data_IF_304218400639
#
_entry.id   IF_304218400639
#
_cell.length_a   1.000
_cell.length_b   1.000
_cell.length_c   1.000
_cell.angle_alpha   90.00
_cell.angle_beta   90.00
_cell.angle_gamma   90.00
#
_symmetry.space_group_name_H-M   'P 1'
#
loop_
_entity.id
_entity.type
_entity.pdbx_description
1 polymer ?
#
# COMPACT_ATOMS: atom_id res chain seq x y z
N UNK A 1 46.74 68.98 -6.49
CA UNK A 1 46.45 67.91 -5.56
C UNK A 1 44.87 67.06 -5.59
N UNK A 2 44.33 65.95 -6.64
CA UNK A 2 43.23 65.34 -6.44
C UNK A 2 44.06 64.02 -5.80
N UNK A 3 42.77 64.04 -4.31
CA UNK A 3 42.33 62.69 -3.94
C UNK A 3 41.78 61.91 -4.32
N UNK A 4 42.08 60.79 -5.00
CA UNK A 4 41.45 59.67 -5.60
C UNK A 4 40.43 58.92 -4.79
N UNK A 5 39.21 58.84 -4.25
CA UNK A 5 38.43 58.17 -3.23
C UNK A 5 38.17 57.12 -3.91
N UNK A 6 38.97 55.85 -3.75
CA UNK A 6 38.27 54.19 -3.93
C UNK A 6 37.28 54.34 -3.31
N UNK A 7 35.53 53.55 -3.67
CA UNK A 7 34.68 52.61 -3.55
C UNK A 7 34.96 51.50 -3.45
N UNK A 8 34.95 51.23 -1.94
CA UNK A 8 34.84 49.67 -1.56
C UNK A 8 33.78 49.14 -2.30
N UNK A 9 33.02 48.47 -3.78
CA UNK A 9 31.96 47.55 -3.76
C UNK A 9 31.77 46.82 -2.94
N UNK A 10 31.27 46.20 -1.36
CA UNK A 10 31.07 45.35 -1.08
C UNK A 10 30.15 44.37 -1.84
N UNK A 11 30.57 43.54 -2.59
CA UNK A 11 29.84 42.64 -3.54
C UNK A 11 29.29 41.42 -2.11
N UNK A 12 27.52 41.61 -1.29
CA UNK A 12 27.13 40.74 -0.92
C UNK A 12 26.98 39.22 -1.28
N UNK A 13 27.55 38.21 -1.43
CA UNK A 13 27.33 37.12 -2.09
C UNK A 13 25.90 36.59 -0.90
N UNK A 14 24.65 36.55 -1.75
CA UNK A 14 23.73 36.21 -1.32
C UNK A 14 23.79 34.65 -1.34
N UNK A 15 24.45 33.51 -0.23
CA UNK A 15 24.28 32.17 -0.02
C UNK A 15 22.87 32.10 -0.03
N UNK A 16 22.38 31.97 -1.10
CA UNK A 16 20.92 31.26 -1.46
C UNK A 16 21.04 29.57 -0.93
N UNK A 17 20.62 29.78 0.62
CA UNK A 17 20.38 28.59 1.26
C UNK A 17 19.61 27.49 0.47
N UNK A 18 19.95 26.73 -0.23
CA UNK A 18 19.05 25.76 -0.94
C UNK A 18 18.82 24.56 0.43
N UNK A 19 17.80 24.97 1.35
CA UNK A 19 16.98 24.24 1.92
C UNK A 19 16.90 22.89 0.74
N UNK A 20 17.41 21.65 1.39
CA UNK A 20 17.20 20.82 0.18
C UNK A 20 15.96 20.16 1.02
N UNK A 21 14.75 20.38 0.77
CA UNK A 21 13.48 19.95 1.42
C UNK A 21 14.05 18.62 1.54
N UNK A 22 14.34 17.89 2.78
CA UNK A 22 14.53 16.78 3.08
C UNK A 22 12.74 16.39 2.99
N UNK A 23 12.59 15.65 1.77
CA UNK A 23 11.28 15.05 2.23
C UNK A 23 11.07 14.20 3.22
N UNK A 24 9.87 14.34 3.53
CA UNK A 24 9.75 13.86 4.84
C UNK A 24 9.17 12.85 4.57
N UNK A 25 9.68 11.75 5.40
CA UNK A 25 9.47 10.26 4.99
C UNK A 25 8.10 9.81 6.08
N UNK A 26 7.02 9.54 5.35
CA UNK A 26 6.04 8.72 6.13
C UNK A 26 5.92 7.95 6.36
N UNK A 27 5.98 7.69 7.83
CA UNK A 27 5.84 6.03 7.92
C UNK A 27 4.64 5.74 9.14
N UNK A 28 4.10 4.68 8.86
CA UNK A 28 3.08 4.26 9.67
C UNK A 28 3.48 3.53 11.19
N UNK A 29 3.19 3.78 12.01
CA UNK A 29 2.75 3.35 13.39
C UNK A 29 2.19 2.29 13.33
N UNK A 30 2.82 1.29 13.85
CA UNK A 30 1.81 -0.35 14.02
C UNK A 30 2.24 -0.49 15.85
N UNK A 31 1.33 -0.98 16.20
CA UNK A 31 1.95 -1.74 17.64
C UNK A 31 0.42 -2.26 18.18
N UNK A 32 0.94 -2.75 19.66
CA UNK A 32 -0.21 -3.38 20.47
C UNK A 32 -1.04 -2.30 20.70
N UNK A 33 -2.38 -2.10 20.44
CA UNK A 33 -3.64 -1.28 21.33
C UNK A 33 -3.19 -0.82 22.82
N UNK A 34 -2.68 -1.21 23.38
CA UNK A 34 -2.23 -0.81 24.75
C UNK A 34 -1.21 0.18 24.81
N UNK A 35 -0.45 -0.04 23.45
CA UNK A 35 1.18 0.72 23.28
C UNK A 35 1.01 2.22 23.19
N UNK A 36 1.91 3.18 23.96
CA UNK A 36 1.93 4.49 23.87
C UNK A 36 3.25 4.99 23.29
N UNK A 37 2.78 5.54 22.31
CA UNK A 37 3.78 6.42 21.40
C UNK A 37 3.81 7.74 21.51
N UNK A 38 5.33 8.32 21.56
CA UNK A 38 5.43 10.05 21.50
C UNK A 38 5.32 10.27 20.33
N UNK A 39 4.79 11.11 19.82
CA UNK A 39 5.30 11.68 18.04
C UNK A 39 5.50 13.34 18.67
N UNK A 40 6.16 13.81 17.02
CA UNK A 40 6.34 15.26 17.13
C UNK A 40 4.80 15.97 17.83
N UNK A 41 3.52 15.60 17.48
CA UNK A 41 2.11 15.87 17.48
C UNK A 41 1.67 15.36 18.94
N UNK A 42 2.24 15.02 19.86
CA UNK A 42 1.57 14.59 21.31
C UNK A 42 1.92 12.82 21.26
N UNK A 43 1.33 12.34 22.33
CA UNK A 43 0.73 10.79 22.65
C UNK A 43 0.01 10.89 21.88
N UNK A 44 0.13 9.35 21.57
CA UNK A 44 -0.72 8.48 20.47
C UNK A 44 -0.71 7.11 21.12
N UNK A 45 -2.02 6.35 20.82
CA UNK A 45 -2.05 5.24 20.49
C UNK A 45 -1.80 4.32 19.00
N UNK A 46 -0.65 3.65 18.70
CA UNK A 46 -1.12 2.43 17.16
C UNK A 46 -2.68 2.48 16.85
N UNK A 47 -3.09 2.30 15.37
CA UNK A 47 -1.90 2.62 14.35
C UNK A 47 -2.25 3.88 14.14
N UNK A 48 -1.38 4.82 13.77
CA UNK A 48 -1.42 6.29 12.99
C UNK A 48 -0.07 6.42 11.92
N UNK A 49 -0.54 7.24 10.84
CA UNK A 49 0.77 7.85 10.44
C UNK A 49 1.27 9.11 10.47
N UNK A 50 2.58 9.07 10.78
CA UNK A 50 3.53 10.59 10.54
C UNK A 50 4.27 10.81 9.87
N UNK A 51 4.96 11.84 9.77
CA UNK A 51 5.92 12.55 8.84
C UNK A 51 6.97 13.05 9.64
N UNK A 52 7.37 12.66 10.80
CA UNK A 52 8.19 12.89 11.80
C UNK A 52 8.60 11.33 12.63
N UNK A 53 9.12 10.48 11.97
CA UNK A 53 9.68 9.15 11.92
C UNK A 53 10.52 8.99 12.91
N UNK A 54 11.52 10.05 12.76
CA UNK A 54 12.97 9.99 14.14
C UNK A 54 12.65 10.60 14.96
N UNK A 55 11.12 11.40 15.30
CA UNK A 55 11.05 12.05 16.77
C UNK A 55 10.31 10.70 17.75
N UNK A 56 9.88 9.68 17.25
CA UNK A 56 9.09 8.57 17.63
C UNK A 56 9.65 7.96 18.58
N UNK A 57 9.13 7.77 20.14
CA UNK A 57 9.56 7.05 21.50
C UNK A 57 8.30 6.33 21.83
N UNK A 58 8.79 5.36 22.22
CA UNK A 58 8.10 4.06 22.89
C UNK A 58 7.59 4.40 24.27
N UNK A 59 6.95 4.84 25.12
CA UNK A 59 5.92 5.17 26.64
C UNK A 59 6.00 4.12 27.11
N UNK A 60 5.10 3.16 26.41
CA UNK A 60 4.74 1.63 27.21
C UNK A 60 4.26 0.76 25.88
N UNK A 61 4.48 -0.32 25.72
CA UNK A 61 3.99 -1.93 25.67
C UNK A 61 4.70 -1.61 24.32
N UNK A 62 4.45 -2.26 23.05
CA UNK A 62 5.30 -2.42 21.55
C UNK A 62 4.91 -1.74 20.98
N UNK A 63 5.64 -1.20 19.89
CA UNK A 63 5.25 -0.29 19.02
C UNK A 63 6.30 -0.64 17.81
N UNK A 64 6.01 -0.40 16.56
CA UNK A 64 7.47 -0.77 15.20
C UNK A 64 7.16 0.63 14.62
N UNK A 65 7.84 1.14 13.67
CA UNK A 65 7.44 2.18 12.49
C UNK A 65 7.85 1.21 11.36
N UNK A 66 6.95 1.41 9.95
CA UNK A 66 7.45 0.78 8.65
C UNK A 66 6.96 1.59 8.02
N UNK A 67 7.53 1.30 6.77
CA UNK A 67 7.41 2.20 5.45
C UNK A 67 8.04 1.32 4.14
N UNK A 68 7.66 1.52 3.40
CA UNK A 68 8.00 0.85 1.98
C UNK A 68 9.28 2.13 1.29
N UNK A 69 10.56 1.42 1.11
CA UNK A 69 11.07 2.17 0.33
C UNK A 69 10.85 2.24 -1.22
N UNK A 70 11.10 2.99 -1.99
CA UNK A 70 11.40 3.69 -3.78
C UNK A 70 11.35 2.12 -4.59
N UNK A 71 12.18 1.53 -4.39
CA UNK A 71 12.51 -0.10 -4.86
C UNK A 71 11.70 -1.05 -4.20
N UNK A 72 10.55 -0.54 -3.54
CA UNK A 72 9.26 -1.35 -3.25
C UNK A 72 9.66 -2.34 -2.14
N UNK A 73 10.67 -2.13 -1.28
CA UNK A 73 10.87 -3.03 -0.14
C UNK A 73 10.22 -2.50 1.53
N UNK A 74 9.67 -3.83 2.03
CA UNK A 74 9.16 -3.06 3.26
C UNK A 74 10.12 -3.53 4.20
N UNK A 75 10.15 -2.16 5.04
CA UNK A 75 11.36 -1.69 5.90
C UNK A 75 10.07 -1.22 7.58
N UNK A 76 10.93 -2.27 8.45
CA UNK A 76 9.99 -1.87 9.91
C UNK A 76 11.40 -1.80 10.49
N UNK A 77 10.85 -1.49 11.95
CA UNK A 77 12.28 -0.94 13.11
C UNK A 77 10.70 -0.90 14.20
N UNK A 78 11.86 -1.24 15.49
CA UNK A 78 10.83 -1.37 16.87
C UNK A 78 10.98 0.07 17.33
N UNK A 79 10.31 0.62 17.44
CA UNK A 79 10.15 2.20 18.39
C UNK A 79 11.00 1.81 19.87
N UNK A 80 11.87 2.62 19.86
CA UNK A 80 12.59 2.08 21.43
C UNK A 80 12.33 3.12 22.93
N UNK A 81 12.21 2.68 23.85
CA UNK A 81 12.08 3.76 24.90
C UNK A 81 12.99 4.94 25.04
N UNK A 82 14.40 4.25 24.39
CA UNK A 82 15.41 5.64 24.52
C UNK A 82 15.82 6.25 23.84
N UNK A 83 15.52 6.30 22.60
CA UNK A 83 16.08 6.38 21.55
C UNK A 83 15.00 6.62 20.25
N UNK A 84 15.41 7.32 19.09
CA UNK A 84 14.88 7.61 18.10
C UNK A 84 14.99 6.23 17.12
N UNK A 85 13.86 5.53 16.33
CA UNK A 85 13.99 4.55 15.61
C UNK A 85 15.11 5.02 14.59
N UNK A 86 15.38 3.93 14.46
CA UNK A 86 16.69 4.03 13.48
C UNK A 86 16.52 4.03 12.58
N UNK A 87 15.97 4.87 11.69
CA UNK A 87 15.38 5.29 10.04
C UNK A 87 16.53 4.99 9.43
N UNK A 88 16.46 4.31 7.75
CA UNK A 88 17.15 4.83 7.11
C UNK A 88 16.60 6.02 6.55
N UNK A 89 18.28 6.67 6.26
CA UNK A 89 17.48 8.21 5.89
C UNK A 89 17.48 8.81 4.18
N UNK A 90 17.63 7.23 3.45
CA UNK A 90 17.80 7.47 1.79
C UNK A 90 16.05 6.56 1.37
N UNK A 91 15.59 7.73 0.70
CA UNK A 91 14.48 6.52 -0.16
C UNK A 91 13.11 5.96 0.58
N UNK A 92 12.65 6.54 1.67
CA UNK A 92 11.51 6.05 1.07
C UNK A 92 10.53 6.70 0.45
N UNK A 93 9.19 5.95 0.03
CA UNK A 93 8.09 6.95 -0.66
C UNK A 93 6.99 7.23 0.80
N UNK A 94 7.05 8.40 0.51
CA UNK A 94 5.68 9.05 1.22
C UNK A 94 4.13 8.55 0.91
N UNK A 95 4.38 8.45 -0.42
CA UNK A 95 2.66 7.78 -1.09
C UNK A 95 2.16 6.73 -0.34
N UNK A 96 2.73 5.50 -0.56
CA UNK A 96 1.98 4.02 -0.20
C UNK A 96 1.90 4.61 1.16
N UNK A 97 2.52 4.92 1.94
CA UNK A 97 1.56 4.99 3.77
C UNK A 97 0.76 5.98 3.50
N UNK A 98 0.42 7.09 2.75
CA UNK A 98 -0.73 8.06 3.05
C UNK A 98 -1.97 7.40 2.01
N UNK A 99 -1.95 7.04 1.04
CA UNK A 99 -2.65 6.17 0.04
C UNK A 99 -3.70 4.89 0.92
N UNK A 100 -2.51 4.21 1.83
CA UNK A 100 -3.33 2.74 2.43
C UNK A 100 -4.21 4.24 3.35
N UNK A 101 -3.60 4.86 4.09
CA UNK A 101 -3.98 5.44 5.35
C UNK A 101 -5.41 6.44 4.90
N UNK A 102 -5.35 6.86 4.19
CA UNK A 102 -6.56 7.19 3.17
C UNK A 102 -8.11 6.27 3.07
N UNK A 103 -7.11 4.98 2.40
CA UNK A 103 -8.32 3.72 2.42
C UNK A 103 -8.67 3.37 3.41
N UNK A 104 -7.97 3.33 4.62
CA UNK A 104 -8.35 2.66 5.88
C UNK A 104 -9.30 3.93 6.68
N UNK A 105 -9.19 4.93 6.28
CA UNK A 105 -10.23 6.28 7.24
C UNK A 105 -11.29 6.73 6.25
N UNK A 106 -11.26 6.25 4.78
CA UNK A 106 -12.29 6.56 3.91
C UNK A 106 -13.69 5.83 4.55
N UNK A 107 -14.48 6.78 4.58
CA UNK A 107 -16.19 5.94 4.69
C UNK A 107 -16.30 5.18 3.26
N UNK A 108 -16.23 3.94 3.54
CA UNK A 108 -16.75 2.95 2.33
C UNK A 108 -18.00 3.16 1.66
N UNK A 109 -18.42 3.58 0.27
CA UNK A 109 -19.27 3.91 -0.47
C UNK A 109 -20.33 1.86 -1.09
N UNK A 110 -21.24 2.13 -0.11
CA UNK A 110 -22.05 0.70 -0.02
C UNK A 110 -21.73 -0.23 -1.38
N UNK A 111 -22.08 0.59 -2.52
CA UNK A 111 -22.62 0.03 -3.74
C UNK A 111 -21.79 -0.70 -4.30
N UNK A 112 -20.28 -0.70 -4.51
CA UNK A 112 -19.54 -1.57 -5.04
C UNK A 112 -18.68 -2.15 -4.31
N UNK A 113 -17.92 -3.45 -4.88
CA UNK A 113 -16.83 -3.61 -4.02
C UNK A 113 -15.80 -2.83 -3.91
N UNK A 114 -14.84 -3.20 -2.72
CA UNK A 114 -13.92 -2.29 -2.78
C UNK A 114 -12.65 -2.67 -3.94
N UNK A 115 -12.66 -3.92 -4.60
CA UNK A 115 -11.78 -4.07 -5.29
C UNK A 115 -12.09 -3.84 -6.57
N UNK A 116 -13.42 -3.66 -7.10
CA UNK A 116 -14.03 -3.71 -8.20
C UNK A 116 -13.45 -2.10 -8.09
N UNK A 117 -13.82 -1.00 -6.98
CA UNK A 117 -13.51 0.69 -7.35
C UNK A 117 -11.58 0.89 -7.79
N UNK A 118 -10.86 -0.43 -7.36
CA UNK A 118 -9.76 0.00 -7.57
C UNK A 118 -9.31 -0.46 -9.07
N UNK A 119 -10.04 -1.12 -10.26
CA UNK A 119 -10.22 -0.98 -11.43
C UNK A 119 -10.47 0.21 -12.10
N UNK A 120 -9.60 0.47 -13.47
CA UNK A 120 -9.86 1.14 -14.13
C UNK A 120 -10.82 0.55 -15.33
N UNK A 121 -11.60 0.94 -16.11
CA UNK A 121 -12.25 0.52 -17.33
C UNK A 121 -11.20 0.87 -18.74
N UNK A 122 -10.30 2.00 -18.02
CA UNK A 122 -9.36 2.18 -19.87
C UNK A 122 -8.08 1.22 -19.71
N UNK A 123 -7.77 0.79 -18.84
CA UNK A 123 -6.66 0.23 -18.83
C UNK A 123 -6.45 -1.16 -17.93
N UNK A 124 -6.04 -2.12 -18.08
CA UNK A 124 -6.00 -3.74 -17.37
C UNK A 124 -5.26 -3.10 -16.12
N UNK A 125 -6.00 -3.58 -15.23
CA UNK A 125 -5.75 -3.72 -13.54
C UNK A 125 -4.39 -4.48 -13.16
N UNK A 126 -3.44 -4.13 -12.53
CA UNK A 126 -2.14 -5.10 -12.34
C UNK A 126 -3.07 -5.93 -10.92
N UNK A 127 -3.06 -7.33 -11.03
CA UNK A 127 -3.02 -8.17 -10.38
C UNK A 127 -2.15 -9.41 -9.86
N UNK A 128 -1.69 -9.14 -8.61
CA UNK A 128 -0.87 -10.36 -8.15
C UNK A 128 -1.61 -11.59 -7.01
N UNK A 129 -1.32 -12.66 -7.44
CA UNK A 129 -1.84 -13.72 -6.71
C UNK A 129 -0.86 -14.27 -5.46
N UNK A 130 -1.62 -14.10 -4.48
CA UNK A 130 -0.51 -14.35 -3.58
C UNK A 130 -0.32 -16.19 -3.46
N UNK A 131 0.47 -16.83 -2.64
CA UNK A 131 1.09 -17.51 -2.07
C UNK A 131 -0.20 -18.85 -1.95
N UNK A 132 -0.98 -18.61 -0.91
CA UNK A 132 -2.81 -18.70 -0.25
C UNK A 132 -3.15 -18.09 -1.04
N UNK A 133 -3.36 -17.64 -1.99
CA UNK A 133 -4.74 -17.33 -3.27
C UNK A 133 -4.83 -15.81 -2.42
N UNK A 134 -5.76 -15.14 -3.54
CA UNK A 134 -6.11 -13.69 -3.44
C UNK A 134 -7.86 -13.49 -3.09
N UNK A 135 -7.93 -13.19 -1.45
CA UNK A 135 -9.34 -13.21 -1.14
C UNK A 135 -10.21 -11.52 -1.54
N UNK A 136 -11.41 -11.63 -2.00
CA UNK A 136 -12.11 -11.04 -2.87
C UNK A 136 -13.23 -10.67 -2.10
N UNK A 137 -13.28 -9.44 -0.88
CA UNK A 137 -14.94 -9.25 -0.40
C UNK A 137 -15.99 -8.82 -1.30
N UNK A 138 -16.89 -10.06 -1.61
CA UNK A 138 -17.98 -9.91 -2.71
C UNK A 138 -19.21 -9.82 -1.99
N UNK A 139 -19.70 -8.72 -2.51
CA UNK A 139 -21.41 -8.62 -1.59
C UNK A 139 -22.15 -10.23 -2.28
N UNK A 140 -22.46 -9.81 -1.44
CA UNK A 140 -24.14 -11.46 -1.57
C UNK A 140 -25.01 -11.29 -2.84
N UNK A 141 -25.04 -10.12 -2.79
CA UNK A 141 -26.02 -9.83 -4.25
C UNK A 141 -26.12 -9.97 -5.33
N UNK A 142 -24.26 -9.66 -5.90
CA UNK A 142 -23.62 -9.70 -6.87
C UNK A 142 -23.35 -10.96 -7.27
N UNK A 143 -24.07 -11.57 -8.96
CA UNK A 143 -23.22 -12.71 -9.58
C UNK A 143 -21.41 -11.85 -10.03
N UNK A 144 -20.59 -12.54 -10.30
CA UNK A 144 -19.03 -12.45 -10.21
C UNK A 144 -18.54 -13.67 -11.10
N UNK A 145 -17.90 -13.07 -12.23
CA UNK A 145 -17.11 -14.22 -12.95
C UNK A 145 -15.99 -13.76 -13.65
N UNK A 146 -15.29 -14.65 -13.64
CA UNK A 146 -14.15 -14.55 -14.40
C UNK A 146 -13.07 -15.18 -15.60
N UNK A 147 -13.32 -14.50 -16.78
CA UNK A 147 -12.92 -15.05 -17.68
C UNK A 147 -11.50 -15.20 -18.25
N UNK A 148 -10.89 -16.48 -18.79
CA UNK A 148 -9.73 -15.73 -19.51
C UNK A 148 -9.64 -15.68 -20.55
N UNK A 149 -8.32 -14.71 -21.08
CA UNK A 149 -8.62 -14.15 -22.32
C UNK A 149 -7.20 -14.84 -23.23
N UNK A 150 -7.88 -15.75 -23.86
CA UNK A 150 -6.80 -16.64 -25.39
C UNK A 150 -7.24 -16.13 -26.30
N UNK A 151 -6.65 -14.95 -26.93
CA UNK A 151 -6.68 -14.16 -27.85
C UNK A 151 -8.09 -13.50 -27.99
N UNK A 152 -9.05 -14.10 -29.14
CA UNK A 152 -10.42 -13.79 -29.38
C UNK A 152 -11.65 -14.66 -28.40
N UNK A 153 -10.63 -15.59 -27.88
CA UNK A 153 -11.57 -16.87 -26.90
C UNK A 153 -11.94 -16.21 -25.65
N UNK A 154 -12.91 -16.12 -24.94
CA UNK A 154 -12.91 -16.12 -23.57
C UNK A 154 -13.33 -17.56 -22.75
N UNK A 155 -12.46 -17.92 -21.88
CA UNK A 155 -12.97 -19.10 -21.03
C UNK A 155 -13.26 -19.18 -19.48
N UNK A 156 -14.81 -19.55 -19.65
CA UNK A 156 -14.53 -19.35 -17.96
C UNK A 156 -13.63 -20.07 -16.70
N UNK A 157 -13.20 -19.21 -16.23
CA UNK A 157 -12.68 -19.64 -14.95
C UNK A 157 -12.74 -19.90 -13.91
N UNK A 158 -13.58 -18.39 -13.21
CA UNK A 158 -14.49 -18.70 -12.25
C UNK A 158 -16.08 -17.96 -12.18
N UNK A 159 -16.86 -18.60 -11.21
CA UNK A 159 -18.23 -18.25 -11.51
C UNK A 159 -18.56 -18.33 -10.06
N UNK A 160 -19.15 -16.95 -9.19
CA UNK A 160 -19.84 -16.76 -7.92
C UNK A 160 -21.27 -16.12 -8.62
N UNK A 161 -22.38 -17.47 -7.97
CA UNK A 161 -23.46 -16.32 -7.73
C UNK A 161 -24.08 -15.66 -6.52
N UNK A 162 -25.05 -14.54 -6.88
CA UNK A 162 -25.46 -13.65 -6.10
C UNK A 162 -25.86 -14.49 -4.24
N UNK A 163 -26.74 -16.27 -4.65
CA UNK A 163 -26.52 -16.54 -3.29
C UNK A 163 -25.83 -17.08 -2.62
N UNK A 164 -24.33 -17.26 -2.82
CA UNK A 164 -22.80 -17.46 -2.16
C UNK A 164 -22.49 -16.35 -1.34
N UNK A 165 -22.50 -16.42 -0.19
CA UNK A 165 -22.19 -15.49 0.51
C UNK A 165 -20.44 -16.01 1.17
N UNK A 166 -20.01 -16.74 0.64
CA UNK A 166 -18.58 -17.64 0.67
C UNK A 166 -17.73 -15.75 0.44
N UNK A 167 -16.37 -15.64 0.75
CA UNK A 167 -15.82 -14.77 -0.12
C UNK A 167 -15.05 -15.43 -1.32
N UNK A 168 -14.83 -14.63 -2.05
CA UNK A 168 -14.09 -15.06 -3.53
C UNK A 168 -12.79 -15.87 -2.98
N UNK A 169 -12.14 -16.86 -3.38
CA UNK A 169 -10.76 -17.09 -2.99
C UNK A 169 -10.18 -17.65 -4.10
N UNK A 170 -9.26 -17.16 -4.60
CA UNK A 170 -8.70 -17.06 -6.44
C UNK A 170 -7.05 -17.29 -5.92
N UNK A 171 -7.24 -18.60 -6.52
CA UNK A 171 -5.57 -19.74 -6.40
C UNK A 171 -5.09 -19.35 -7.50
N UNK A 172 -3.65 -20.22 -7.86
CA UNK A 172 -2.61 -19.72 -8.72
C UNK A 172 -2.69 -20.82 -9.74
N UNK A 173 -3.70 -21.86 -9.59
CA UNK A 173 -3.55 -23.01 -9.85
C UNK A 173 -5.31 -22.33 -10.88
N UNK A 174 -6.10 -21.72 -10.74
CA UNK A 174 -6.75 -20.89 -11.18
C UNK A 174 -6.55 -19.54 -12.57
N UNK A 175 -5.27 -18.67 -11.81
CA UNK A 175 -5.23 -17.37 -11.91
C UNK A 175 -3.47 -17.74 -12.36
N UNK A 176 -3.24 -17.69 -13.47
CA UNK A 176 -2.14 -17.84 -14.11
C UNK A 176 -1.41 -16.61 -14.53
N UNK A 177 0.19 -16.65 -13.81
CA UNK A 177 1.02 -15.30 -13.92
C UNK A 177 1.25 -14.82 -15.27
N UNK A 178 1.08 -13.52 -15.88
CA UNK A 178 1.10 -12.84 -17.36
C UNK A 178 -0.13 -13.05 -18.37
N UNK A 179 -1.00 -13.60 -17.65
CA UNK A 179 -2.32 -13.76 -18.34
C UNK A 179 -3.16 -12.63 -18.24
N UNK A 180 -3.89 -12.18 -18.95
CA UNK A 180 -5.05 -11.35 -19.00
C UNK A 180 -6.85 -11.80 -18.65
N UNK A 181 -7.04 -10.97 -17.94
CA UNK A 181 -8.72 -12.25 -17.60
C UNK A 181 -10.07 -10.56 -17.98
N UNK A 182 -10.93 -10.82 -18.31
CA UNK A 182 -12.16 -10.08 -17.79
C UNK A 182 -12.92 -10.59 -16.99
N UNK A 183 -13.00 -9.57 -15.88
CA UNK A 183 -14.04 -9.71 -14.68
C UNK A 183 -15.08 -9.09 -15.03
N UNK A 184 -16.28 -10.00 -14.88
CA UNK A 184 -17.24 -9.02 -14.94
C UNK A 184 -18.33 -9.09 -13.43
N UNK A 185 -19.17 -8.18 -13.10
CA UNK A 185 -20.21 -8.12 -11.84
C UNK A 185 -20.88 -7.70 -12.48
N UNK A 186 -22.62 -8.57 -12.16
CA UNK A 186 -23.78 -7.98 -12.28
C UNK A 186 -24.66 -8.05 -11.18
N UNK A 187 -24.66 -6.60 -10.84
CA UNK A 187 -25.63 -6.56 -9.85
C UNK A 187 -27.12 -5.86 -10.49
N UNK A 188 -27.84 -6.81 -10.05
CA UNK A 188 -29.45 -6.69 -11.07
C UNK A 188 -29.80 -6.70 -12.41
N UNK A 189 -29.77 -5.36 -12.42
CA UNK A 189 -29.58 -4.55 -14.08
C UNK A 189 -28.27 -4.42 -14.82
N UNK A 190 -27.31 -4.13 -13.78
CA UNK A 190 -25.85 -3.64 -14.77
C UNK A 190 -25.20 -4.84 -14.93
N UNK A 191 -24.36 -4.84 -15.93
CA UNK A 191 -23.42 -5.72 -15.61
C UNK A 191 -21.99 -4.98 -15.99
N UNK A 192 -21.02 -4.54 -15.40
CA UNK A 192 -19.54 -3.96 -15.50
C UNK A 192 -18.44 -5.36 -16.28
N UNK A 193 -17.74 -4.68 -16.48
CA UNK A 193 -16.88 -5.73 -17.32
C UNK A 193 -15.52 -4.80 -16.99
N UNK A 194 -14.31 -5.47 -16.12
CA UNK A 194 -13.30 -4.78 -16.28
C UNK A 194 -12.06 -5.80 -16.22
N UNK A 195 -10.79 -5.15 -16.49
CA UNK A 195 -9.99 -6.09 -17.15
C UNK A 195 -8.75 -6.19 -16.29
N UNK A 196 -8.19 -7.45 -15.87
CA UNK A 196 -6.64 -7.63 -15.10
C UNK A 196 -5.76 -8.24 -16.02
N UNK A 197 -4.89 -8.23 -15.81
CA UNK A 197 -3.36 -8.05 -15.93
C UNK A 197 -2.53 -8.70 -15.05
N UNK A 198 -2.12 -10.11 -14.66
CA UNK A 198 -1.75 -10.78 -13.73
C UNK A 198 -0.01 -10.06 -14.05
N UNK A 199 0.30 -9.80 -13.11
CA UNK A 199 1.67 -9.83 -12.79
C UNK A 199 2.89 -11.28 -13.77
N UNK A 200 4.15 -11.09 -13.93
CA UNK A 200 4.94 -12.15 -14.31
C UNK A 200 5.30 -12.64 -13.66
N UNK A 201 5.64 -13.93 -13.38
CA UNK A 201 6.61 -15.04 -12.94
C UNK A 201 7.68 -14.48 -12.50
N UNK A 202 8.35 -13.76 -13.07
CA UNK A 202 9.69 -12.79 -12.51
C UNK A 202 9.05 -12.21 -11.55
N UNK A 203 8.78 -11.05 -11.95
CA UNK A 203 8.11 -9.83 -10.89
C UNK A 203 6.96 -10.63 -9.34
N UNK A 204 6.41 -11.85 -9.79
CA UNK A 204 5.63 -12.93 -8.69
C UNK A 204 6.26 -13.94 -7.98
N UNK A 205 7.86 -13.88 -8.19
CA UNK A 205 8.74 -14.71 -7.30
C UNK A 205 9.68 -13.06 -6.55
N UNK A 206 9.67 -12.06 -7.11
CA UNK A 206 10.10 -10.83 -6.11
C UNK A 206 9.16 -10.63 -5.47
N UNK A 207 7.76 -10.73 -5.48
CA UNK A 207 6.82 -9.96 -5.13
C UNK A 207 6.51 -11.05 -3.43
N UNK A 208 6.36 -12.10 -4.15
CA UNK A 208 6.61 -13.61 -3.29
C UNK A 208 7.79 -13.49 -2.05
N UNK A 209 8.62 -13.22 -2.43
CA UNK A 209 10.01 -12.89 -1.53
C UNK A 209 9.48 -11.68 -0.73
N UNK A 210 9.37 -10.71 -0.89
CA UNK A 210 8.53 -9.42 0.18
C UNK A 210 7.82 -10.02 1.14
N UNK A 211 7.12 -10.14 0.49
CA UNK A 211 5.97 -11.27 0.93
C UNK A 211 5.99 -11.93 1.96
N UNK A 212 6.82 -12.92 2.16
CA UNK A 212 7.84 -13.78 2.89
C UNK A 212 8.35 -12.96 4.19
N UNK A 213 8.91 -12.41 3.77
CA UNK A 213 9.87 -10.93 4.68
C UNK A 213 8.91 -10.55 5.61
N UNK A 214 7.87 -9.93 5.32
CA UNK A 214 6.25 -9.65 6.07
C UNK A 214 6.06 -10.42 7.01
N UNK A 215 5.52 -11.91 6.28
CA UNK A 215 5.22 -12.21 7.44
C UNK A 215 6.22 -13.03 8.48
N UNK A 216 7.38 -13.40 8.36
CA UNK A 216 7.80 -13.68 9.17
C UNK A 216 8.26 -12.66 10.45
N UNK A 217 8.62 -11.43 9.98
CA UNK A 217 8.55 -10.41 10.56
C UNK A 217 7.89 -9.68 11.43
N UNK A 218 6.37 -9.88 10.68
CA UNK A 218 5.39 -8.90 11.84
C UNK A 218 4.19 -10.20 12.18
N UNK A 219 4.30 -10.76 12.88
CA UNK A 219 3.74 -11.64 13.78
C UNK A 219 1.88 -11.37 13.92
N UNK A 220 1.30 -9.66 13.98
CA UNK A 220 0.07 -9.58 14.48
C UNK A 220 -0.60 -9.37 12.71
N UNK A 221 -1.65 -9.98 13.08
CA UNK A 221 -2.65 -9.94 11.34
C UNK A 221 -2.52 -8.81 10.66
N UNK A 222 -3.34 -7.78 11.91
CA UNK A 222 -4.10 -6.51 11.56
C UNK A 222 -2.97 -5.67 10.66
N UNK A 223 -1.75 -5.54 11.42
CA UNK A 223 -0.41 -4.94 11.19
C UNK A 223 0.40 -5.49 9.88
N UNK A 224 0.49 -7.18 9.56
CA UNK A 224 0.74 -7.90 8.28
C UNK A 224 -0.04 -6.76 7.24
N UNK A 225 -1.69 -7.25 7.60
CA UNK A 225 -2.30 -6.47 6.42
C UNK A 225 -2.08 -5.14 5.88
N UNK A 226 -1.92 -4.29 7.15
CA UNK A 226 -1.16 -3.04 6.37
C UNK A 226 0.11 -2.66 6.15
N UNK A 227 0.81 -3.28 6.03
CA UNK A 227 2.51 -3.52 5.66
C UNK A 227 2.27 -4.35 4.26
N UNK A 228 1.19 -5.01 3.87
CA UNK A 228 0.91 -5.86 2.88
C UNK A 228 0.65 -4.66 2.23
N UNK A 229 -0.71 -4.20 2.88
CA UNK A 229 -1.31 -3.02 1.54
C UNK A 229 -0.17 -1.91 1.12
N UNK A 230 0.36 -1.65 1.88
CA UNK A 230 2.11 -0.66 1.54
C UNK A 230 2.53 -0.97 0.29
N UNK A 231 2.76 -2.32 0.94
CA UNK A 231 3.53 -2.94 -0.60
C UNK A 231 3.03 -2.92 -2.20
N UNK A 232 1.96 -3.41 -1.95
CA UNK A 232 0.95 -3.55 -2.93
C UNK A 232 -0.08 -2.16 -3.58
N UNK A 233 0.51 -0.93 -2.95
CA UNK A 233 0.15 0.06 -3.36
C UNK A 233 1.85 0.83 -3.56
N UNK A 234 2.64 0.62 -3.56
CA UNK A 234 4.01 1.15 -4.11
C UNK A 234 4.10 0.14 -5.05
N UNK A 235 3.49 -1.01 -5.23
CA UNK A 235 4.20 -1.98 -6.80
C UNK A 235 2.52 -1.57 -7.66
N UNK A 236 1.47 -0.46 -6.92
CA UNK A 236 0.80 -0.43 -7.67
C UNK A 236 -0.17 -1.75 -8.33
N UNK A 237 -0.36 -2.12 -7.41
CA UNK A 237 -1.20 -3.41 -7.21
C UNK A 237 -2.58 -3.29 -6.34
N UNK A 238 -3.77 -2.20 -7.16
CA UNK A 238 -4.52 -1.28 -6.05
C UNK A 238 -5.38 -2.52 -5.73
N UNK A 239 -6.08 -3.59 -6.91
CA UNK A 239 -6.91 -4.44 -6.39
C UNK A 239 -6.67 -5.34 -4.81
N UNK A 240 -5.40 -6.02 -5.10
CA UNK A 240 -4.74 -6.69 -3.66
C UNK A 240 -4.48 -5.42 -2.78
N UNK A 241 -4.21 -4.52 -2.94
CA UNK A 241 -4.05 -3.31 -1.57
C UNK A 241 -5.83 -2.99 -0.78
N UNK A 242 -6.73 -2.70 -2.04
CA UNK A 242 -8.34 -2.97 -1.24
C UNK A 242 -8.87 -4.31 -1.14
N UNK A 243 -8.38 -5.48 -1.53
CA UNK A 243 -8.49 -6.86 -1.05
C UNK A 243 -8.15 -6.76 0.38
N UNK A 244 -6.38 -6.51 0.27
CA UNK A 244 -6.30 -6.73 2.07
C UNK A 244 -6.68 -6.09 2.86
N UNK A 245 -7.30 -4.80 2.26
CA UNK A 245 -8.06 -3.86 3.83
C UNK A 245 -9.14 -4.18 4.00
N UNK A 246 -9.86 -4.59 2.70
CA UNK A 246 -11.45 -5.26 3.16
C UNK A 246 -11.63 -6.13 3.67
N UNK A 247 -10.75 -7.29 3.93
CA UNK A 247 -10.62 -8.41 4.74
C UNK A 247 -11.64 -8.04 6.60
N UNK A 248 -12.46 -8.61 7.45
CA UNK A 248 -12.50 -7.90 8.63
C UNK A 248 -11.98 -8.25 9.44
#
# INVERSE_FOLDING_TARGET
MLVKRWKMTLVAAALSSFALSAHAISCMVLGEHTARVRSAEGEKSPVFLTSACESLRLISGKAMVSWVSRDGKPHFAPIATNGPALLPTAGAEERSANVVWSELTSKREVDRPAFMRAMSEERPSRVYIPPEGLALSAKPDADFTILSVEGESEKLIFDKKSTDTRPILLTREQIKTGSVYVVEWHNGTATEKLKWQTVDSAEAARIDSQYQEIRSNVSDEAQRRIMMSMLYEQLRLRVNMTAELAIP
#
